data_IF_697812004249
#
_entry.id   IF_697812004249
#
_cell.length_a   1.000
_cell.length_b   1.000
_cell.length_c   1.000
_cell.angle_alpha   90.00
_cell.angle_beta   90.00
_cell.angle_gamma   90.00
#
_symmetry.space_group_name_H-M   'P 1'
#
loop_
_entity.id
_entity.type
_entity.pdbx_description
1 polymer ?
#
# COMPACT_ATOMS: atom_id res chain seq x y z
N UNK A 1 17.91 11.00 -12.23
CA UNK A 1 17.98 12.18 -13.18
C UNK A 1 16.66 13.19 -12.70
N UNK A 2 16.54 13.72 -13.33
CA UNK A 2 14.92 14.62 -12.97
C UNK A 2 14.49 14.83 -14.39
N UNK A 3 13.14 14.69 -14.77
CA UNK A 3 12.77 14.38 -15.94
C UNK A 3 12.50 15.97 -16.41
N UNK A 4 12.35 16.62 -18.03
CA UNK A 4 12.20 17.66 -18.27
C UNK A 4 11.13 18.03 -17.99
N UNK A 5 10.02 17.48 -18.03
CA UNK A 5 8.35 17.42 -17.59
C UNK A 5 7.87 17.46 -16.02
N UNK A 6 9.02 16.81 -15.16
CA UNK A 6 9.19 17.05 -13.96
C UNK A 6 7.90 18.23 -12.66
N UNK A 7 8.22 19.23 -13.40
CA UNK A 7 7.29 20.29 -12.80
C UNK A 7 5.87 20.24 -13.42
N UNK A 8 5.88 19.07 -14.24
CA UNK A 8 4.08 19.22 -14.04
C UNK A 8 3.53 17.83 -13.39
N UNK A 9 4.50 17.37 -13.07
CA UNK A 9 4.06 15.85 -11.92
C UNK A 9 4.54 16.06 -10.77
N UNK A 10 4.57 16.95 -9.93
CA UNK A 10 4.87 17.38 -8.57
C UNK A 10 6.34 17.40 -8.10
N UNK A 11 7.08 17.42 -9.05
CA UNK A 11 8.86 17.52 -9.27
C UNK A 11 9.46 16.59 -8.39
N UNK A 12 8.51 15.55 -9.18
CA UNK A 12 9.01 14.06 -9.09
C UNK A 12 10.36 13.84 -9.73
N UNK A 13 11.04 13.08 -9.61
CA UNK A 13 12.32 11.92 -9.88
C UNK A 13 11.73 11.25 -10.41
N UNK A 14 12.54 10.61 -11.79
CA UNK A 14 12.76 9.44 -12.48
C UNK A 14 12.17 8.11 -11.28
N UNK A 15 12.92 7.95 -10.50
CA UNK A 15 12.22 6.45 -9.62
C UNK A 15 10.89 6.74 -8.77
N UNK A 16 10.32 8.47 -8.20
CA UNK A 16 9.51 8.27 -7.66
C UNK A 16 8.23 8.13 -8.79
N UNK A 17 8.16 8.95 -9.84
CA UNK A 17 7.15 8.25 -10.88
C UNK A 17 7.01 6.73 -10.75
N UNK A 18 8.33 6.00 -10.97
CA UNK A 18 8.01 4.43 -10.99
C UNK A 18 7.48 3.73 -9.89
N UNK A 19 7.81 4.38 -8.38
CA UNK A 19 7.53 4.27 -7.12
C UNK A 19 5.04 3.24 -6.88
N UNK A 20 4.95 4.05 -8.07
CA UNK A 20 3.35 3.71 -7.65
C UNK A 20 3.06 3.21 -9.54
N UNK A 21 3.66 2.58 -10.27
CA UNK A 21 3.47 2.11 -11.30
C UNK A 21 3.42 0.75 -11.12
N UNK A 22 1.98 0.32 -11.50
CA UNK A 22 1.14 -0.70 -11.52
C UNK A 22 0.99 -1.73 -12.87
N UNK A 23 1.90 -2.41 -13.07
CA UNK A 23 1.91 -3.47 -14.32
C UNK A 23 0.79 -4.76 -14.61
N UNK A 24 0.30 -5.51 -15.09
CA UNK A 24 -0.17 -6.73 -14.80
C UNK A 24 0.29 -7.66 -14.26
N UNK A 25 1.23 -7.84 -14.48
CA UNK A 25 2.27 -8.89 -13.76
C UNK A 25 2.56 -8.91 -12.64
N UNK A 26 2.85 -7.69 -12.15
CA UNK A 26 2.71 -6.91 -10.90
C UNK A 26 1.85 -6.96 -10.26
N UNK A 27 0.73 -6.49 -10.88
CA UNK A 27 -0.79 -6.70 -9.59
C UNK A 27 -0.93 -8.42 -9.51
N UNK A 28 -0.32 -8.93 -10.15
CA UNK A 28 -0.99 -10.53 -9.70
C UNK A 28 -0.05 -11.16 -8.42
N UNK A 29 0.99 -10.41 -8.46
CA UNK A 29 1.78 -10.90 -7.38
C UNK A 29 1.64 -9.90 -6.11
N UNK A 30 0.97 -9.12 -6.13
CA UNK A 30 0.91 -7.89 -4.93
C UNK A 30 0.09 -8.60 -3.74
N UNK A 31 0.00 -8.23 -2.43
CA UNK A 31 -1.32 -8.18 -1.59
C UNK A 31 -2.46 -7.13 -2.07
N UNK A 32 -3.37 -7.36 -1.55
CA UNK A 32 -4.90 -6.27 -1.98
C UNK A 32 -4.25 -5.15 -1.07
N UNK A 33 -3.37 -5.08 -0.24
CA UNK A 33 -3.36 -3.83 0.78
C UNK A 33 -1.91 -2.92 0.08
N UNK A 34 -1.06 -3.60 -0.87
CA UNK A 34 -0.22 -2.80 -1.73
C UNK A 34 -0.51 -1.61 -2.18
N UNK A 35 -0.05 -0.16 -1.89
CA UNK A 35 -0.33 0.95 -2.27
C UNK A 35 -0.76 1.59 -3.46
N UNK A 36 -0.13 0.64 -4.30
CA UNK A 36 -0.65 0.63 -5.93
C UNK A 36 -2.37 0.69 -5.96
N UNK A 37 -2.38 -0.11 -5.31
CA UNK A 37 -4.88 -0.44 -5.03
C UNK A 37 -5.33 0.91 -4.92
N UNK A 38 -4.47 1.84 -3.92
CA UNK A 38 -5.25 2.36 -3.14
C UNK A 38 -6.07 2.89 -3.93
N UNK A 39 -7.49 3.64 -4.31
CA UNK A 39 -7.85 4.32 -5.39
C UNK A 39 -7.83 5.75 -5.45
N UNK A 40 -8.18 6.52 -4.01
CA UNK A 40 -7.80 7.48 -4.14
C UNK A 40 -6.92 8.43 -5.00
N UNK A 41 -5.53 7.90 -4.73
CA UNK A 41 -3.98 8.30 -5.43
C UNK A 41 -3.84 7.85 -6.88
N UNK A 42 -4.72 6.49 -6.99
CA UNK A 42 -5.20 6.47 -8.89
C UNK A 42 -5.59 7.25 -9.36
N UNK A 43 -7.06 7.78 -8.68
CA UNK A 43 -7.78 8.38 -9.34
C UNK A 43 -7.02 10.05 -9.55
N UNK A 44 -6.07 10.44 -8.37
CA UNK A 44 -5.48 11.49 -8.27
C UNK A 44 -4.70 11.46 -9.56
N UNK A 45 -3.49 10.56 -9.87
CA UNK A 45 -2.73 10.55 -11.03
C UNK A 45 -3.03 10.71 -12.20
N UNK A 46 -4.48 9.73 -12.20
CA UNK A 46 -5.47 10.28 -13.25
C UNK A 46 -6.04 11.79 -13.94
N UNK A 47 -5.41 12.79 -13.21
CA UNK A 47 -6.37 13.77 -13.16
C UNK A 47 -7.85 14.22 -12.68
N UNK A 48 -7.86 13.42 -11.89
CA UNK A 48 -9.50 13.15 -11.30
C UNK A 48 -9.70 13.61 -9.79
N UNK A 49 -9.67 14.69 -10.03
CA UNK A 49 -9.48 15.33 -8.60
C UNK A 49 -10.71 15.64 -7.94
N UNK A 50 -11.78 15.31 -8.21
CA UNK A 50 -12.95 15.25 -7.47
C UNK A 50 -13.38 13.49 -7.28
N UNK A 51 -12.97 12.83 -7.83
CA UNK A 51 -13.58 11.56 -7.52
C UNK A 51 -12.40 11.38 -6.56
N UNK A 52 -11.16 11.42 -6.53
CA UNK A 52 -10.01 11.19 -5.83
C UNK A 52 -10.77 11.84 -4.16
N UNK A 53 -11.00 13.23 -4.35
CA UNK A 53 -11.22 13.47 -2.94
C UNK A 53 -12.53 12.58 -2.00
N UNK A 54 -13.58 12.31 -2.94
CA UNK A 54 -14.85 11.10 -2.69
C UNK A 54 -14.15 10.14 -1.83
N UNK A 55 -13.08 9.64 -2.75
CA UNK A 55 -12.66 8.37 -2.70
C UNK A 55 -11.75 8.38 -1.52
N UNK A 56 -11.15 9.46 -1.04
CA UNK A 56 -10.55 9.44 0.18
C UNK A 56 -11.03 9.69 1.32
N UNK A 57 -12.03 10.54 1.34
CA UNK A 57 -12.86 10.34 2.62
C UNK A 57 -13.87 9.14 2.67
N UNK A 58 -14.21 8.52 1.89
CA UNK A 58 -14.75 6.92 2.04
C UNK A 58 -13.14 6.07 2.83
N UNK A 59 -12.44 6.18 2.44
CA UNK A 59 -11.36 5.25 2.84
C UNK A 59 -10.86 5.36 3.97
N UNK A 60 -10.92 7.08 4.35
CA UNK A 60 -10.68 7.59 6.05
C UNK A 60 -11.94 7.64 6.62
N UNK A 61 -13.26 7.82 6.53
CA UNK A 61 -13.96 6.97 7.04
C UNK A 61 -14.43 5.58 7.81
N UNK A 62 -14.25 4.75 6.67
CA UNK A 62 -13.78 3.34 6.68
C UNK A 62 -12.47 3.28 7.70
N UNK A 63 -11.98 3.56 7.34
CA UNK A 63 -10.68 3.15 8.96
C UNK A 63 -10.96 3.71 10.14
N UNK A 64 -11.71 4.85 10.54
CA UNK A 64 -12.07 5.47 11.36
C UNK A 64 -13.13 4.55 12.00
N UNK A 65 -14.21 3.55 11.51
CA UNK A 65 -14.92 2.97 11.61
C UNK A 65 -14.42 1.45 12.48
N UNK A 66 -13.51 1.38 11.23
CA UNK A 66 -12.23 -0.02 12.29
C UNK A 66 -11.60 0.51 13.14
N UNK A 67 -11.55 1.87 13.86
CA UNK A 67 -10.16 2.20 14.73
C UNK A 67 -10.44 1.28 16.38
N UNK A 68 -12.01 1.01 16.27
CA UNK A 68 -12.17 -0.15 17.49
C UNK A 68 -11.26 -1.77 17.42
N UNK A 69 -10.90 -2.10 16.29
CA UNK A 69 -10.00 -3.27 15.56
C UNK A 69 -8.73 -3.07 15.19
N UNK A 70 -8.30 -2.01 15.98
CA UNK A 70 -6.48 -1.71 15.02
C UNK A 70 -5.87 -3.74 15.22
N UNK A 71 -5.97 -4.08 14.13
CA UNK A 71 -5.33 -4.77 13.70
C UNK A 71 -3.40 -4.88 14.30
N UNK A 72 -3.05 -5.85 14.89
CA UNK A 72 -1.48 -5.61 15.11
C UNK A 72 -1.11 -5.61 13.36
N UNK A 73 0.09 -4.98 12.56
CA UNK A 73 0.80 -5.12 11.76
C UNK A 73 1.19 -6.30 11.94
N UNK A 74 0.96 -6.91 10.29
CA UNK A 74 0.72 -8.42 9.60
C UNK A 74 2.36 -8.86 9.32
N UNK A 75 3.30 -7.69 8.88
CA UNK A 75 4.48 -8.43 8.78
C UNK A 75 5.89 -8.05 9.43
N UNK A 76 5.46 -7.63 10.53
CA UNK A 76 6.49 -6.77 11.38
C UNK A 76 5.96 -7.04 13.07
N UNK A 77 6.36 -7.53 13.68
CA UNK A 77 6.79 -7.72 15.67
C UNK A 77 7.60 -6.75 15.76
N UNK A 78 6.84 -6.60 17.22
CA UNK A 78 7.66 -5.48 18.05
C UNK A 78 8.60 -5.81 18.83
N UNK A 79 9.72 -5.26 18.90
CA UNK A 79 11.00 -6.35 19.37
C UNK A 79 11.24 -5.82 20.60
N UNK A 80 10.85 -6.92 21.31
CA UNK A 80 10.59 -6.80 22.79
C UNK A 80 9.56 -5.76 23.19
N UNK A 81 10.13 -4.98 24.36
CA UNK A 81 9.27 -3.43 25.43
C UNK A 81 9.48 -2.87 24.09
N UNK A 82 10.50 -2.64 23.18
CA UNK A 82 10.80 -1.08 22.40
C UNK A 82 9.35 -0.52 21.73
N UNK A 83 9.67 0.71 21.19
CA UNK A 83 8.84 1.03 19.94
C UNK A 83 9.34 0.67 18.54
N UNK A 84 10.00 -0.18 18.61
CA UNK A 84 10.81 -0.88 17.36
C UNK A 84 9.60 -1.53 16.82
N UNK A 85 9.75 -1.72 15.34
CA UNK A 85 8.94 -3.07 15.18
C UNK A 85 10.29 -3.64 13.46
N UNK A 86 10.43 -4.74 14.45
CA UNK A 86 11.50 -5.50 13.13
C UNK A 86 10.61 -6.28 12.25
N UNK A 87 11.08 -6.86 10.67
CA UNK A 87 10.34 -8.04 9.84
C UNK A 87 10.10 -9.45 10.66
N UNK A 88 8.93 -9.55 10.46
CA UNK A 88 8.85 -10.92 11.03
C UNK A 88 9.33 -11.85 10.35
N UNK A 89 10.24 -12.97 10.87
CA UNK A 89 10.69 -13.56 9.91
C UNK A 89 10.23 -15.07 10.26
N UNK A 90 8.81 -15.07 10.48
CA UNK A 90 8.60 -16.36 10.85
C UNK A 90 7.85 -16.87 9.63
N UNK A 91 8.11 -17.98 9.30
CA UNK A 91 7.53 -18.43 8.00
C UNK A 91 6.10 -18.08 7.27
N UNK A 92 5.50 -18.44 8.17
CA UNK A 92 3.76 -17.90 8.50
C UNK A 92 3.62 -16.42 7.84
N UNK A 93 4.85 -15.75 8.59
CA UNK A 93 4.36 -14.17 8.62
C UNK A 93 5.53 -13.64 7.70
N UNK A 94 6.45 -13.93 7.21
CA UNK A 94 7.21 -13.04 6.06
C UNK A 94 6.75 -13.12 4.84
N UNK A 95 6.76 -11.75 4.05
CA UNK A 95 6.16 -11.67 3.16
C UNK A 95 6.74 -11.77 1.90
N UNK A 96 8.05 -12.27 2.01
CA UNK A 96 8.77 -12.37 0.60
C UNK A 96 7.98 -13.83 0.35
N UNK A 97 7.72 -14.38 1.20
CA UNK A 97 8.09 -16.05 1.49
C UNK A 97 6.15 -16.47 1.03
N UNK A 98 5.40 -15.20 1.76
CA UNK A 98 4.21 -15.20 1.61
C UNK A 98 4.27 -14.90 0.22
N UNK A 99 4.76 -13.87 -0.41
CA UNK A 99 4.63 -13.75 -1.71
C UNK A 99 4.99 -14.66 -2.66
N UNK A 100 5.69 -15.42 -2.97
CA UNK A 100 6.52 -16.72 -3.77
C UNK A 100 5.12 -17.60 -3.53
N UNK A 101 4.65 -17.56 -2.40
CA UNK A 101 3.44 -18.52 -1.94
C UNK A 101 2.02 -18.38 -2.61
N UNK A 102 1.82 -17.25 -3.43
CA UNK A 102 0.62 -16.67 -3.97
C UNK A 102 -0.10 -16.22 -2.88
N UNK A 103 0.21 -15.94 -1.55
CA UNK A 103 -0.33 -15.43 -0.24
C UNK A 103 -1.59 -16.34 0.12
N UNK A 104 -0.88 -17.78 -0.23
CA UNK A 104 -1.74 -18.36 0.31
C UNK A 104 -2.09 -18.66 2.09
N UNK A 105 -3.20 -19.37 2.48
CA UNK A 105 -3.19 -18.88 4.06
C UNK A 105 -3.19 -17.29 4.71
N UNK A 106 -2.82 -16.45 3.68
CA UNK A 106 -2.46 -15.15 4.36
C UNK A 106 -4.18 -14.38 4.47
N UNK A 107 -4.72 -14.27 5.14
CA UNK A 107 -6.18 -13.57 5.40
C UNK A 107 -5.99 -11.97 5.18
N UNK A 108 -6.32 -11.28 4.27
CA UNK A 108 -6.45 -9.64 4.10
C UNK A 108 -7.53 -9.05 4.31
N UNK A 109 -7.62 -7.88 5.08
CA UNK A 109 -8.63 -7.11 5.71
C UNK A 109 -8.53 -5.74 4.54
N UNK A 110 -10.10 -5.67 3.45
CA UNK A 110 -10.64 -4.90 2.52
C UNK A 110 -10.05 -3.17 3.50
N UNK A 111 -9.02 -2.97 2.70
CA UNK A 111 -9.05 -1.61 3.67
C UNK A 111 -9.71 -0.35 3.04
N UNK A 112 -10.34 -0.61 1.95
CA UNK A 112 -10.67 0.72 1.00
C UNK A 112 -11.87 -0.33 0.22
#
# INVERSE_FOLDING_TARGET
>A
AVPENSKQYYGFTRFAIELNELDDDLRKQLPPTDTRFRPDQRLLEAGKVEEAEKEKARIEQAQRERAGHVLPPKWFKRDGDSHVFIRDEDPGHNYWKKREENWTGVEFMQLW
#
